data_IF_849939008450
#
_entry.id   IF_849939008450
#
_cell.length_a   1.000
_cell.length_b   1.000
_cell.length_c   1.000
_cell.angle_alpha   90.00
_cell.angle_beta   90.00
_cell.angle_gamma   90.00
#
_symmetry.space_group_name_H-M   'P 1'
#
loop_
_entity.id
_entity.type
_entity.pdbx_description
1 polymer ?
#
# COMPACT_ATOMS: atom_id res chain seq x y z
N UNK A 1 -22.92 -26.04 22.66
CA UNK A 1 -21.96 -25.48 21.49
C UNK A 1 -20.96 -26.59 21.29
N UNK A 2 -20.90 -26.56 19.80
CA UNK A 2 -20.25 -27.85 18.83
C UNK A 2 -19.00 -27.41 19.30
N UNK A 3 -17.80 -26.45 19.46
CA UNK A 3 -16.86 -26.11 19.47
C UNK A 3 -16.11 -25.45 18.17
N UNK A 4 -17.21 -25.33 17.43
CA UNK A 4 -16.58 -24.75 16.16
C UNK A 4 -16.17 -23.05 16.27
N UNK A 5 -14.88 -22.56 15.71
CA UNK A 5 -14.30 -21.04 15.86
C UNK A 5 -14.66 -20.53 14.39
N UNK A 6 -15.31 -19.08 14.22
CA UNK A 6 -15.73 -18.75 13.34
C UNK A 6 -14.67 -18.19 12.53
N UNK A 7 -14.14 -17.99 11.33
CA UNK A 7 -13.54 -17.38 10.72
C UNK A 7 -13.61 -15.85 11.01
N UNK A 8 -12.61 -15.08 11.40
CA UNK A 8 -12.74 -13.66 11.58
C UNK A 8 -11.57 -13.42 10.63
N UNK A 9 -11.86 -11.84 9.94
CA UNK A 9 -11.19 -10.84 9.28
C UNK A 9 -10.21 -10.56 9.68
N UNK A 10 -8.93 -10.71 9.02
CA UNK A 10 -7.41 -9.97 9.38
C UNK A 10 -8.06 -8.44 8.70
N UNK A 11 -7.30 -7.87 10.00
CA UNK A 11 -8.00 -6.45 9.37
C UNK A 11 -6.62 -5.64 9.40
N UNK A 12 -6.07 -4.23 9.33
CA UNK A 12 -5.11 -3.15 9.64
C UNK A 12 -4.98 -2.48 10.78
N UNK A 13 -5.95 -2.39 11.44
CA UNK A 13 -6.33 -1.59 12.67
C UNK A 13 -6.69 -2.80 14.22
N UNK A 14 -6.36 -4.26 13.42
CA UNK A 14 -6.87 -4.34 15.05
C UNK A 14 -8.38 -4.93 15.66
N UNK A 15 -8.36 -4.39 16.58
CA UNK A 15 -9.43 -4.01 17.12
C UNK A 15 -9.89 -2.76 16.94
N UNK A 16 -9.34 -1.89 16.63
CA UNK A 16 -9.63 -0.26 16.76
C UNK A 16 -10.64 0.44 15.80
N UNK A 17 -10.75 1.33 15.71
CA UNK A 17 -12.08 2.03 14.71
C UNK A 17 -11.34 2.10 13.77
N UNK A 18 -12.07 2.28 12.51
CA UNK A 18 -11.29 2.35 11.01
C UNK A 18 -10.33 3.25 11.41
N UNK A 19 -9.43 3.31 10.18
CA UNK A 19 -7.97 4.23 9.84
C UNK A 19 -8.33 5.22 9.01
N UNK A 20 -8.15 6.83 9.40
CA UNK A 20 -8.48 7.63 8.61
C UNK A 20 -7.86 7.95 7.02
N UNK A 21 -8.00 8.00 6.23
CA UNK A 21 -7.61 7.79 4.91
C UNK A 21 -6.45 8.94 4.73
N UNK A 22 -6.78 9.96 5.28
CA UNK A 22 -6.16 11.23 5.37
C UNK A 22 -4.94 11.69 5.86
N UNK A 23 -4.36 10.39 6.87
CA UNK A 23 -3.44 10.13 7.75
C UNK A 23 -2.45 9.80 7.01
N UNK A 24 -0.82 9.47 7.34
CA UNK A 24 -0.18 8.85 7.17
C UNK A 24 0.09 7.26 7.44
N UNK A 25 0.04 6.43 6.56
CA UNK A 25 0.18 5.31 6.99
C UNK A 25 1.08 4.24 6.96
N UNK A 26 1.85 3.68 7.38
CA UNK A 26 3.18 3.37 7.39
C UNK A 26 2.57 1.91 6.46
N UNK A 27 3.51 1.55 5.49
CA UNK A 27 3.58 0.34 4.67
C UNK A 27 3.47 -0.90 5.55
N UNK A 28 4.29 -1.01 5.74
CA UNK A 28 4.54 -2.25 6.66
C UNK A 28 3.69 -3.00 7.83
N UNK A 29 2.05 -2.24 7.68
CA UNK A 29 1.21 -1.96 8.66
C UNK A 29 0.11 -3.03 7.66
N UNK A 30 0.35 -3.63 6.13
CA UNK A 30 -0.31 -3.90 5.54
C UNK A 30 -0.76 -5.18 5.90
N UNK A 31 -2.29 -5.76 6.37
CA UNK A 31 -3.17 -7.14 6.67
C UNK A 31 -2.76 -8.28 5.86
N UNK A 32 -2.39 -7.57 4.60
CA UNK A 32 -2.32 -8.70 3.48
C UNK A 32 -1.28 -8.72 2.32
N UNK A 33 -0.14 -9.49 2.50
CA UNK A 33 0.93 -9.66 1.68
C UNK A 33 0.98 -10.69 0.45
N UNK A 34 1.18 -10.50 -0.82
CA UNK A 34 0.65 -11.01 -1.81
C UNK A 34 2.02 -11.10 -2.80
N UNK A 35 2.50 -12.25 -2.76
CA UNK A 35 3.55 -12.71 -3.37
C UNK A 35 4.98 -12.97 -3.10
N UNK A 36 5.89 -11.38 -3.07
CA UNK A 36 7.45 -12.00 -2.71
C UNK A 36 7.25 -10.90 -1.43
N UNK A 37 6.11 -10.19 -1.49
CA UNK A 37 6.07 -8.57 -0.49
C UNK A 37 6.47 -9.36 0.70
N UNK A 38 7.12 -8.75 1.40
CA UNK A 38 7.80 -8.69 2.54
C UNK A 38 7.91 -7.40 3.36
N UNK A 39 8.11 -7.65 4.56
CA UNK A 39 8.39 -6.51 6.25
C UNK A 39 9.73 -6.43 6.36
N UNK A 40 10.50 -5.63 6.13
CA UNK A 40 11.87 -5.36 6.73
C UNK A 40 12.30 -3.68 7.28
N UNK A 41 13.49 -4.08 8.17
CA UNK A 41 13.90 -3.01 8.61
C UNK A 41 14.96 -1.90 7.41
N UNK A 42 14.29 -1.02 7.47
CA UNK A 42 14.96 -0.04 6.83
C UNK A 42 15.83 1.10 7.35
N UNK A 43 15.39 1.50 8.51
CA UNK A 43 16.70 1.94 9.77
C UNK A 43 16.52 1.37 10.72
N UNK A 44 17.20 1.59 11.90
CA UNK A 44 17.30 0.99 13.08
C UNK A 44 15.13 1.53 13.96
N UNK A 45 14.64 2.52 13.42
CA UNK A 45 13.61 3.08 13.94
C UNK A 45 12.05 2.62 12.64
N UNK A 46 12.58 2.29 11.85
CA UNK A 46 11.31 2.23 10.45
C UNK A 46 11.72 1.02 9.67
N UNK A 47 10.47 0.33 9.57
CA UNK A 47 9.81 -0.69 8.34
C UNK A 47 9.45 -0.34 7.55
N UNK A 48 9.84 -1.28 6.00
CA UNK A 48 9.29 -0.92 4.59
C UNK A 48 8.87 -2.58 4.21
N UNK A 49 8.26 -2.42 3.51
CA UNK A 49 7.85 -3.40 2.61
C UNK A 49 8.89 -3.17 1.46
N UNK A 50 9.25 -4.31 1.18
CA UNK A 50 10.33 -4.62 0.25
C UNK A 50 10.17 -6.29 -0.48
N UNK A 51 11.34 -6.81 -1.47
CA UNK A 51 11.07 -8.12 -2.03
C UNK A 51 10.15 -8.34 -3.25
N UNK A 52 9.62 -6.79 -3.42
CA UNK A 52 8.00 -6.25 -4.10
C UNK A 52 8.79 -6.97 -5.60
N UNK A 53 7.91 -7.72 -6.41
CA UNK A 53 8.03 -7.85 -7.74
C UNK A 53 6.68 -7.57 -8.76
N UNK A 54 7.03 -7.65 -9.86
CA UNK A 54 6.20 -7.41 -10.80
C UNK A 54 4.91 -8.58 -10.49
N UNK A 55 3.57 -7.59 -10.15
CA UNK A 55 2.23 -8.58 -9.78
C UNK A 55 2.19 -8.86 -8.49
N UNK A 56 2.81 -8.06 -7.62
CA UNK A 56 2.94 -8.33 -5.91
C UNK A 56 2.11 -7.47 -5.81
N UNK A 57 1.46 -7.20 -4.31
CA UNK A 57 0.44 -6.36 -4.09
C UNK A 57 0.78 -6.42 -2.88
N UNK A 58 0.11 -5.47 -1.92
CA UNK A 58 -0.43 -5.58 -0.20
C UNK A 58 -1.79 -4.74 -0.09
N UNK A 59 -2.62 -5.11 0.62
CA UNK A 59 -3.60 -5.06 1.10
C UNK A 59 -3.75 -3.95 2.57
N UNK A 60 -4.38 -2.79 2.66
CA UNK A 60 -4.90 -2.44 3.95
C UNK A 60 -6.43 -2.16 3.68
N UNK A 61 -7.19 -2.72 5.44
CA UNK A 61 -8.34 -2.67 5.39
C UNK A 61 -8.72 -1.73 6.37
N UNK A 62 -10.05 -1.68 6.39
CA UNK A 62 -10.47 -0.38 7.03
C UNK A 62 -10.09 1.33 6.89
N UNK A 63 -9.89 1.47 5.89
CA UNK A 63 -9.58 2.91 5.62
C UNK A 63 -10.92 3.57 5.58
N UNK A 64 -11.01 4.83 5.95
CA UNK A 64 -12.41 5.69 6.01
C UNK A 64 -11.96 6.78 5.17
N UNK A 65 -12.93 7.09 3.94
CA UNK A 65 -12.45 8.28 3.26
C UNK A 65 -13.24 9.30 3.49
N UNK A 66 -13.98 9.35 4.60
CA UNK A 66 -15.09 10.49 4.90
C UNK A 66 -14.55 11.84 4.91
N UNK A 67 -12.98 12.12 4.53
CA UNK A 67 -12.58 12.93 4.72
C UNK A 67 -12.20 13.88 3.05
N UNK A 68 -13.13 13.49 2.34
CA UNK A 68 -13.30 13.99 1.10
C UNK A 68 -11.91 14.30 -0.06
N UNK A 69 -11.43 13.32 0.11
CA UNK A 69 -9.66 12.80 -0.29
C UNK A 69 -9.55 13.13 -2.04
N UNK A 70 -9.31 13.67 -2.58
CA UNK A 70 -8.51 13.65 -4.33
C UNK A 70 -7.08 13.48 -5.14
N UNK A 71 -6.03 13.04 -4.37
CA UNK A 71 -4.68 12.38 -4.35
C UNK A 71 -4.45 11.86 -3.30
N UNK A 72 -3.58 10.83 -4.39
CA UNK A 72 -3.05 9.96 -3.39
C UNK A 72 -1.25 10.13 -3.32
N UNK A 73 -0.36 9.74 -2.27
CA UNK A 73 0.90 10.32 -2.21
C UNK A 73 1.50 8.82 -1.34
N UNK A 74 2.56 8.47 -1.67
CA UNK A 74 3.39 7.39 -1.47
C UNK A 74 5.03 7.53 -1.55
N UNK A 75 5.16 7.35 -0.29
CA UNK A 75 7.39 7.77 -0.03
C UNK A 75 7.67 6.51 -0.12
N UNK A 76 8.74 6.22 -1.10
CA UNK A 76 8.89 5.08 -1.50
C UNK A 76 10.92 5.33 -1.60
N UNK A 77 11.49 4.55 -1.57
CA UNK A 77 13.21 4.70 -2.16
C UNK A 77 12.76 3.71 -3.39
N UNK A 78 12.96 5.01 -4.44
CA UNK A 78 13.41 3.87 -5.75
C UNK A 78 14.19 3.16 -6.14
N UNK A 79 14.13 1.98 -7.03
CA UNK A 79 14.82 0.99 -7.41
C UNK A 79 15.71 1.80 -8.96
N UNK A 80 16.49 0.62 -9.10
CA UNK A 80 17.08 1.01 -10.52
C UNK A 80 15.98 1.36 -11.71
N UNK A 81 15.26 0.74 -12.37
CA UNK A 81 14.13 0.51 -13.18
C UNK A 81 12.75 1.25 -12.43
N UNK A 82 11.77 1.70 -13.51
CA UNK A 82 10.65 2.14 -12.97
C UNK A 82 9.50 1.53 -12.62
N UNK A 83 8.99 2.28 -12.20
CA UNK A 83 7.71 1.34 -11.06
C UNK A 83 6.54 2.43 -11.41
N UNK A 84 5.40 1.32 -11.07
CA UNK A 84 3.84 1.57 -11.55
C UNK A 84 3.30 0.85 -10.15
N UNK A 85 2.85 1.93 -9.38
CA UNK A 85 1.94 1.73 -8.42
C UNK A 85 0.40 2.02 -8.89
N UNK A 86 -0.55 1.00 -8.57
CA UNK A 86 -1.93 1.67 -8.49
C UNK A 86 -2.54 0.73 -7.35
N UNK A 87 -3.64 2.16 -7.61
CA UNK A 87 -4.07 1.94 -6.20
C UNK A 87 -5.98 1.59 -6.65
N UNK A 88 -6.39 0.30 -6.19
CA UNK A 88 -7.37 -0.27 -6.16
C UNK A 88 -8.16 -0.28 -4.86
N UNK A 89 -9.61 -0.82 -4.93
CA UNK A 89 -10.37 -0.98 -3.98
C UNK A 89 -10.95 -1.97 -3.57
N UNK A 90 -10.93 -2.63 -2.85
CA UNK A 90 -12.31 -3.91 -1.98
C UNK A 90 -11.24 -5.13 -2.57
N UNK A 91 -10.94 -5.02 -3.64
CA UNK A 91 -10.78 -6.40 -4.05
C UNK A 91 -9.12 -6.25 -4.98
N UNK A 92 -8.16 -7.15 -5.00
CA UNK A 92 -7.37 -6.70 -5.93
C UNK A 92 -7.41 -6.77 -7.16
N UNK A 93 -8.52 -7.25 -8.22
CA UNK A 93 -8.38 -7.12 -9.44
C UNK A 93 -9.23 -6.21 -10.00
N UNK A 94 -9.70 -5.29 -8.89
CA UNK A 94 -10.80 -3.96 -9.81
C UNK A 94 -9.83 -3.32 -10.32
N UNK A 95 -10.53 -2.36 -11.18
CA UNK A 95 -9.76 -1.27 -12.15
C UNK A 95 -9.80 0.01 -10.55
N UNK A 96 -7.94 -0.03 -10.95
CA UNK A 96 -7.97 1.33 -10.29
C UNK A 96 -8.05 2.67 -9.71
N UNK A 97 -7.89 3.12 -9.19
CA UNK A 97 -9.54 4.83 -8.36
C UNK A 97 -7.87 5.26 -8.81
N UNK A 98 -6.37 5.11 -9.28
CA UNK A 98 -5.26 5.76 -9.61
C UNK A 98 -4.27 5.21 -9.31
N UNK A 99 -2.90 6.19 -10.36
CA UNK A 99 -1.80 5.47 -10.85
C UNK A 99 -0.84 6.60 -10.57
N UNK A 100 0.06 5.69 -9.93
CA UNK A 100 1.45 6.71 -9.63
C UNK A 100 2.52 5.93 -10.67
N UNK A 101 3.17 6.82 -10.96
CA UNK A 101 4.57 6.18 -11.97
C UNK A 101 5.79 6.85 -11.54
N UNK A 102 6.51 6.04 -10.55
CA UNK A 102 7.71 6.07 -9.94
C UNK A 102 8.71 6.45 -11.10
N UNK A 103 9.94 6.95 -11.45
CA UNK A 103 10.74 7.27 -11.76
C UNK A 103 11.67 6.38 -11.72
N UNK A 104 12.53 5.44 -12.62
CA UNK A 104 14.08 4.83 -12.19
C UNK A 104 15.11 5.32 -11.63
N UNK A 105 16.32 4.95 -11.56
CA UNK A 105 17.57 5.70 -11.73
C UNK A 105 17.71 6.25 -9.92
N UNK A 106 16.68 5.45 -9.12
CA UNK A 106 17.45 5.13 -7.74
C UNK A 106 18.30 3.98 -7.03
N UNK A 107 18.32 4.09 -6.11
CA UNK A 107 19.53 3.27 -5.20
C UNK A 107 19.22 2.36 -4.18
N UNK A 108 17.78 3.07 -3.90
CA UNK A 108 17.15 1.74 -2.89
C UNK A 108 17.34 2.23 -1.49
N UNK A 109 17.79 3.24 -1.30
CA UNK A 109 18.49 3.71 0.01
C UNK A 109 18.02 4.95 0.23
N UNK A 110 17.40 6.10 -0.56
CA UNK A 110 16.75 7.26 0.03
C UNK A 110 15.40 7.09 -0.69
N UNK A 111 14.44 7.67 0.53
CA UNK A 111 12.76 7.63 -0.05
C UNK A 111 12.50 9.32 -0.74
N UNK A 112 11.30 9.07 -1.37
CA UNK A 112 11.11 10.13 -1.89
C UNK A 112 9.31 10.14 -1.79
N UNK A 113 8.96 11.30 -2.21
CA UNK A 113 7.00 11.19 -2.04
C UNK A 113 6.69 11.51 -3.48
N UNK A 114 6.14 10.11 -4.38
CA UNK A 114 5.58 10.26 -5.37
C UNK A 114 3.95 10.58 -5.46
N UNK A 115 3.25 11.08 -6.43
CA UNK A 115 1.70 11.57 -6.25
C UNK A 115 1.07 11.08 -7.54
N UNK A 116 -0.46 10.57 -7.36
CA UNK A 116 -1.17 10.94 -8.21
C UNK A 116 -2.90 11.60 -8.20
N UNK A 117 -3.60 11.97 -9.52
CA UNK A 117 -4.57 12.01 -8.76
C UNK A 117 -5.94 10.85 -8.49
N UNK A 118 -6.75 10.90 -7.60
CA UNK A 118 -7.90 9.57 -7.91
C UNK A 118 -8.80 9.77 -7.80
N UNK A 119 -9.52 9.06 -8.46
CA UNK A 119 -11.00 8.84 -8.33
C UNK A 119 -11.41 9.33 -7.13
N UNK A 120 -12.62 10.28 -6.68
CA UNK A 120 -13.60 10.26 -5.41
C UNK A 120 -14.11 9.23 -4.93
N UNK A 121 -13.56 8.91 -3.66
CA UNK A 121 -14.00 7.93 -2.56
C UNK A 121 -14.81 8.27 -1.70
N UNK A 122 -15.52 7.29 -0.90
CA UNK A 122 -16.69 7.64 -0.30
C UNK A 122 -16.49 6.47 0.51
N UNK A 123 -16.60 6.70 2.18
CA UNK A 123 -16.86 4.97 3.01
C UNK A 123 -15.96 4.79 3.12
N UNK A 124 -15.71 3.63 3.92
CA UNK A 124 -14.98 2.72 4.25
C UNK A 124 -14.60 1.25 3.63
N UNK A 125 -13.22 1.58 2.94
CA UNK A 125 -12.62 0.64 1.88
C UNK A 125 -11.13 -0.18 2.00
N UNK A 126 -10.89 -1.96 1.99
CA UNK A 126 -9.90 -2.27 1.67
C UNK A 126 -9.42 -1.43 0.54
N UNK A 127 -8.07 -1.06 0.68
CA UNK A 127 -7.15 -0.24 -0.26
C UNK A 127 -5.89 -1.82 -0.86
N UNK A 128 -6.05 -2.07 -2.11
CA UNK A 128 -4.95 -2.28 -2.22
C UNK A 128 -4.04 -1.88 -3.04
N UNK A 129 -2.43 -1.71 -3.23
CA UNK A 129 -1.36 -1.42 -3.91
C UNK A 129 -1.00 -2.01 -4.73
N UNK A 130 -0.77 -2.42 -5.89
CA UNK A 130 -0.30 -3.58 -6.99
C UNK A 130 0.64 -2.75 -7.52
N UNK A 131 1.74 -3.66 -7.47
CA UNK A 131 3.36 -3.23 -8.26
C UNK A 131 3.36 -3.81 -9.44
N UNK A 132 3.74 -3.06 -10.49
CA UNK A 132 4.06 -3.53 -11.88
C UNK A 132 5.79 -3.00 -12.23
N UNK A 133 6.25 -3.62 -13.24
CA UNK A 133 7.73 -3.08 -13.35
C UNK A 133 8.45 -4.05 -13.45
N UNK A 134 9.72 -3.94 -14.04
CA UNK A 134 10.60 -4.66 -15.16
C UNK A 134 12.16 -4.91 -13.90
N UNK A 135 12.02 -6.04 -12.94
CA UNK A 135 13.06 -6.42 -12.36
C UNK A 135 12.58 -7.34 -11.12
N UNK A 136 14.01 -7.55 -10.48
CA UNK A 136 13.63 -9.10 -9.49
C UNK A 136 13.15 -8.33 -8.15
N UNK A 137 13.02 -6.97 -7.70
CA UNK A 137 13.22 -5.92 -6.62
C UNK A 137 12.99 -4.83 -7.03
N UNK A 138 12.07 -4.27 -7.37
CA UNK A 138 11.05 -3.30 -7.66
C UNK A 138 11.37 -1.46 -7.07
N UNK A 139 10.98 -1.88 -5.85
CA UNK A 139 11.46 -0.40 -4.89
C UNK A 139 11.05 -1.50 -3.21
N UNK A 140 11.24 0.19 -2.48
CA UNK A 140 10.55 -0.06 -1.16
C UNK A 140 9.67 0.71 -0.48
N UNK A 141 8.99 0.23 -0.24
CA UNK A 141 7.74 1.29 0.02
C UNK A 141 7.77 2.09 2.05
N UNK A 142 7.79 2.84 2.05
CA UNK A 142 7.83 3.45 3.67
C UNK A 142 6.14 3.39 3.73
N UNK A 143 5.64 4.31 3.49
CA UNK A 143 4.15 5.16 4.07
C UNK A 143 3.48 5.46 2.79
N UNK A 144 2.24 5.67 2.68
CA UNK A 144 1.39 6.56 1.69
C UNK A 144 0.19 7.15 2.49
N UNK A 145 -0.27 8.15 2.08
CA UNK A 145 -1.64 9.04 2.57
C UNK A 145 -2.46 9.19 1.84
N UNK A 146 -3.35 9.45 1.41
CA UNK A 146 -4.54 10.00 1.02
C UNK A 146 -4.51 11.60 1.22
N UNK A 147 -4.70 12.94 -0.05
CA UNK A 147 -5.07 14.28 0.44
C UNK A 147 -6.34 14.35 0.14
#
# INVERSE_FOLDING_TARGET
>A
ADGSINEVEMTTQGVSAPLMANTELDAARACLLYGNVRVNAFTKDNEVLTGIKNGDAAAYKYLDFSANVDSFNVKVAPGKKGVSIEVALNNSWGAPIGKVNIPGGGDGTKVQTFGCKINKVKGIHAVWLRFYGECDELIKVDSFSFK
#
